data_IF_776066619936
#
_entry.id   IF_776066619936
#
_cell.length_a   1.000
_cell.length_b   1.000
_cell.length_c   1.000
_cell.angle_alpha   90.00
_cell.angle_beta   90.00
_cell.angle_gamma   90.00
#
_symmetry.space_group_name_H-M   'P 1'
#
loop_
_entity.id
_entity.type
_entity.pdbx_description
1 polymer ?
#
# COMPACT_ATOMS: atom_id res chain seq x y z
N UNK A 1 -29.82 -16.34 15.39
CA UNK A 1 -27.92 -16.35 15.91
C UNK A 1 -27.84 -16.75 14.03
N UNK A 2 -28.09 -15.87 13.51
CA UNK A 2 -27.43 -16.38 11.56
C UNK A 2 -25.78 -16.64 11.71
N UNK A 3 -25.48 -17.41 11.68
CA UNK A 3 -23.85 -18.44 11.21
C UNK A 3 -23.52 -17.65 10.33
N UNK A 4 -22.53 -16.79 9.93
CA UNK A 4 -22.14 -16.47 8.61
C UNK A 4 -20.93 -17.70 8.20
N UNK A 5 -21.79 -18.25 7.70
CA UNK A 5 -20.73 -19.15 6.94
C UNK A 5 -19.66 -18.54 5.76
N UNK A 6 -18.50 -18.45 6.23
CA UNK A 6 -16.87 -18.10 5.00
C UNK A 6 -17.23 -19.38 4.31
N UNK A 7 -17.68 -18.40 3.29
CA UNK A 7 -17.57 -19.20 1.89
C UNK A 7 -16.04 -18.63 1.10
N UNK A 8 -15.25 -19.75 1.25
CA UNK A 8 -13.94 -19.57 0.47
C UNK A 8 -13.54 -18.96 -0.92
N UNK A 9 -13.54 -18.01 -0.83
CA UNK A 9 -13.13 -17.42 -1.82
C UNK A 9 -11.97 -18.09 -3.31
N UNK A 10 -12.18 -18.84 -4.36
CA UNK A 10 -11.51 -18.68 -5.59
C UNK A 10 -10.96 -20.42 -5.02
N UNK A 11 -10.89 -21.62 -6.17
CA UNK A 11 -9.78 -22.87 -5.54
C UNK A 11 -8.98 -22.44 -5.85
N UNK A 12 -7.91 -23.02 -5.47
CA UNK A 12 -6.27 -22.73 -6.29
C UNK A 12 -6.06 -23.16 -7.85
N UNK A 13 -5.42 -22.45 -8.44
CA UNK A 13 -4.72 -22.93 -10.11
C UNK A 13 -4.16 -23.98 -10.05
N UNK A 14 -4.68 -25.07 -10.71
CA UNK A 14 -3.91 -26.61 -11.23
C UNK A 14 -2.59 -26.56 -11.29
N UNK A 15 -1.20 -27.05 -10.55
CA UNK A 15 -0.12 -26.84 -11.24
C UNK A 15 1.04 -26.64 -10.12
N UNK A 16 0.60 -26.05 -9.04
CA UNK A 16 1.64 -25.95 -7.91
C UNK A 16 1.34 -26.92 -6.34
N UNK A 17 2.60 -27.64 -5.98
CA UNK A 17 2.13 -28.22 -4.64
C UNK A 17 2.01 -27.13 -3.73
N UNK A 18 1.49 -27.13 -3.24
CA UNK A 18 1.15 -25.68 -2.00
C UNK A 18 2.66 -26.12 -1.46
N UNK A 19 3.56 -25.04 -1.42
CA UNK A 19 4.76 -24.83 -1.12
C UNK A 19 4.09 -24.07 0.24
N UNK A 20 4.78 -24.82 1.75
CA UNK A 20 4.63 -24.37 3.20
C UNK A 20 5.23 -23.34 3.17
N UNK A 21 4.35 -22.13 3.17
CA UNK A 21 4.53 -20.56 4.00
C UNK A 21 6.03 -20.98 5.10
N UNK A 22 6.74 -20.19 5.05
CA UNK A 22 7.89 -20.31 6.40
C UNK A 22 7.39 -19.20 7.01
N UNK A 23 7.55 -18.12 6.45
CA UNK A 23 7.29 -17.11 6.72
C UNK A 23 6.64 -15.71 5.49
N UNK A 24 5.83 -14.38 6.16
CA UNK A 24 5.95 -13.32 5.32
C UNK A 24 6.44 -11.86 5.84
N UNK A 25 7.26 -11.40 5.16
CA UNK A 25 8.07 -10.65 5.74
C UNK A 25 7.23 -9.21 5.08
N UNK A 26 7.27 -8.19 5.99
CA UNK A 26 6.87 -6.80 5.18
C UNK A 26 7.61 -5.63 5.18
N UNK A 27 8.54 -5.35 4.07
CA UNK A 27 9.14 -3.94 4.22
C UNK A 27 8.46 -2.78 3.46
N UNK A 28 9.06 -1.86 3.53
CA UNK A 28 8.88 -0.10 2.75
C UNK A 28 10.43 -0.11 2.41
N UNK A 29 10.63 -0.02 1.19
CA UNK A 29 11.54 0.74 0.77
C UNK A 29 11.56 1.61 -0.75
N UNK A 30 12.40 2.21 -0.92
CA UNK A 30 12.69 3.50 -1.87
C UNK A 30 12.44 2.81 -3.18
N UNK A 31 11.67 2.85 -4.30
CA UNK A 31 11.89 2.36 -5.57
C UNK A 31 13.65 3.01 -6.11
N UNK A 32 13.84 1.73 -6.62
CA UNK A 32 15.46 1.62 -7.00
C UNK A 32 16.64 1.86 -6.22
N UNK A 33 16.46 1.96 -5.22
CA UNK A 33 17.54 2.23 -4.13
C UNK A 33 17.69 1.13 -2.52
N UNK A 34 17.31 -0.14 -3.11
CA UNK A 34 17.00 -1.31 -2.37
C UNK A 34 18.65 -1.96 -2.58
N UNK A 35 19.68 -1.63 -0.80
CA UNK A 35 20.56 -2.13 -0.65
C UNK A 35 20.08 -2.81 -0.15
N UNK A 36 21.62 -4.06 0.62
CA UNK A 36 21.66 -5.23 1.11
C UNK A 36 21.98 -4.56 2.98
N UNK A 37 21.75 -3.04 3.38
CA UNK A 37 22.30 -2.41 4.37
C UNK A 37 21.34 -2.65 5.66
N UNK A 38 21.61 -2.05 6.71
CA UNK A 38 20.86 -2.57 7.98
C UNK A 38 19.23 -2.67 8.39
N UNK A 39 18.26 -2.18 7.20
CA UNK A 39 16.82 -2.49 7.09
C UNK A 39 16.26 -3.35 6.60
N UNK A 40 17.09 -3.49 5.56
CA UNK A 40 17.16 -5.31 4.75
C UNK A 40 17.54 -6.57 4.52
N UNK A 41 18.92 -6.52 5.19
CA UNK A 41 19.97 -7.75 5.55
C UNK A 41 19.74 -8.51 6.48
N UNK A 42 19.07 -7.78 7.82
CA UNK A 42 19.22 -8.55 8.71
C UNK A 42 17.62 -9.25 9.10
N UNK A 43 16.66 -8.37 8.39
CA UNK A 43 14.86 -9.04 7.81
C UNK A 43 14.81 -9.88 7.26
N UNK A 44 15.89 -9.87 5.98
CA UNK A 44 15.49 -11.07 4.91
C UNK A 44 16.97 -11.87 5.46
N UNK A 45 17.54 -11.60 6.00
CA UNK A 45 18.88 -12.84 6.17
C UNK A 45 18.64 -13.55 7.49
N UNK A 46 17.61 -13.14 8.23
CA UNK A 46 16.95 -14.30 9.66
C UNK A 46 16.10 -15.13 8.92
N UNK A 47 16.30 -15.11 7.43
CA UNK A 47 14.59 -16.02 6.97
C UNK A 47 15.28 -16.99 5.71
N UNK A 48 16.67 -17.08 5.87
CA UNK A 48 17.77 -17.15 4.77
C UNK A 48 17.21 -16.74 3.35
N UNK A 49 16.76 -15.28 2.98
CA UNK A 49 16.66 -15.06 1.34
C UNK A 49 17.50 -14.82 0.70
N UNK A 50 17.87 -14.94 -0.77
CA UNK A 50 18.91 -14.22 -1.45
C UNK A 50 18.58 -12.74 -1.03
N UNK A 51 19.16 -11.91 -0.62
CA UNK A 51 19.37 -10.97 -0.34
C UNK A 51 19.84 -9.97 -1.40
N UNK A 52 20.75 -10.23 -2.11
CA UNK A 52 21.29 -9.58 -3.71
C UNK A 52 20.39 -10.18 -4.76
N UNK A 53 19.46 -11.55 -4.55
CA UNK A 53 18.69 -11.43 -5.55
C UNK A 53 17.54 -10.35 -5.60
N UNK A 54 16.82 -10.42 -4.53
CA UNK A 54 16.09 -10.13 -3.94
C UNK A 54 16.27 -8.16 -4.14
N UNK A 55 17.34 -7.72 -4.32
CA UNK A 55 17.58 -6.44 -4.28
C UNK A 55 17.97 -5.64 -5.91
N UNK A 56 18.22 -6.79 -6.74
CA UNK A 56 18.16 -6.38 -8.25
C UNK A 56 17.13 -6.84 -8.40
N UNK A 57 15.99 -7.59 -8.23
CA UNK A 57 15.03 -7.58 -8.66
C UNK A 57 13.80 -6.48 -8.67
N UNK A 58 14.15 -6.31 -7.10
CA UNK A 58 13.23 -5.35 -6.79
C UNK A 58 13.60 -4.05 -7.25
N UNK A 59 14.73 -3.55 -7.67
CA UNK A 59 15.35 -2.36 -8.15
C UNK A 59 14.77 -2.29 -9.52
N UNK A 60 14.79 -3.97 -10.08
CA UNK A 60 14.78 -3.53 -12.09
C UNK A 60 13.09 -3.25 -11.89
N UNK A 61 12.10 -4.17 -10.93
CA UNK A 61 10.54 -3.52 -11.47
C UNK A 61 10.35 -2.39 -10.55
N UNK A 62 10.82 -1.51 -9.67
CA UNK A 62 10.82 -0.46 -9.30
C UNK A 62 11.54 0.69 -9.66
N UNK A 63 12.14 0.52 -11.11
CA UNK A 63 12.78 1.63 -11.52
C UNK A 63 11.64 2.61 -12.38
N UNK A 64 10.35 2.20 -12.93
CA UNK A 64 9.35 2.92 -13.20
C UNK A 64 8.89 3.75 -12.68
N UNK A 65 9.25 3.81 -11.58
CA UNK A 65 8.47 5.11 -10.10
C UNK A 65 9.46 5.35 -9.33
N UNK A 66 10.62 6.34 -9.37
CA UNK A 66 11.65 6.57 -8.81
C UNK A 66 11.65 7.54 -8.24
N UNK A 67 11.64 8.13 -6.54
CA UNK A 67 11.55 8.74 -5.27
C UNK A 67 10.34 8.32 -4.71
N UNK A 68 9.67 6.96 -5.26
CA UNK A 68 8.43 6.37 -4.07
C UNK A 68 8.58 5.56 -3.38
N UNK A 69 8.35 5.25 -1.65
CA UNK A 69 8.04 4.13 -1.04
C UNK A 69 7.19 3.09 -1.83
N UNK A 70 7.99 1.82 -1.77
CA UNK A 70 6.93 0.96 -2.13
C UNK A 70 7.27 -0.07 -1.48
N UNK A 71 6.13 -0.40 -0.50
CA UNK A 71 5.92 -1.50 0.32
C UNK A 71 5.50 -2.65 -0.50
N UNK A 72 6.81 -3.94 -0.06
CA UNK A 72 7.03 -5.28 -0.48
C UNK A 72 6.48 -6.44 0.33
N UNK A 73 5.71 -7.42 0.20
CA UNK A 73 5.28 -8.32 1.01
C UNK A 73 6.23 -9.45 0.29
N UNK A 74 7.17 -10.02 1.08
CA UNK A 74 7.90 -11.37 0.54
C UNK A 74 7.38 -12.38 1.52
N UNK A 75 7.00 -13.45 0.59
CA UNK A 75 6.58 -14.93 1.11
C UNK A 75 7.77 -16.11 1.19
N UNK A 76 8.37 -16.67 2.00
CA UNK A 76 9.53 -17.28 2.49
C UNK A 76 8.63 -18.58 2.02
N UNK A 77 9.37 -19.76 1.62
CA UNK A 77 8.85 -20.85 1.23
C UNK A 77 9.79 -22.17 2.37
N UNK A 78 9.13 -22.51 2.15
CA UNK A 78 10.58 -24.32 3.21
C UNK A 78 11.79 -24.43 2.16
N UNK A 79 11.43 -24.43 0.75
CA UNK A 79 12.54 -24.94 0.02
C UNK A 79 13.80 -23.37 -0.10
N UNK A 80 13.42 -22.59 1.02
CA UNK A 80 14.37 -21.41 0.55
C UNK A 80 14.39 -20.19 -0.59
N UNK A 81 13.30 -20.76 -1.09
CA UNK A 81 12.54 -19.79 -2.00
C UNK A 81 12.00 -18.70 -1.66
N UNK A 82 11.86 -17.74 -2.03
CA UNK A 82 11.21 -16.24 -2.12
C UNK A 82 9.98 -16.05 -3.30
N UNK A 83 8.65 -15.46 -3.06
CA UNK A 83 7.95 -14.98 -4.20
C UNK A 83 7.91 -13.45 -3.54
N UNK A 84 7.91 -12.42 -4.18
CA UNK A 84 7.74 -11.07 -3.32
C UNK A 84 6.49 -10.66 -4.16
N UNK A 85 5.80 -9.65 -4.06
CA UNK A 85 4.31 -8.66 -4.02
C UNK A 85 4.52 -7.34 -4.24
N UNK A 86 4.93 -6.69 -4.98
CA UNK A 86 5.25 -5.09 -5.10
C UNK A 86 3.68 -4.51 -4.49
N UNK A 87 3.29 -4.11 -3.81
CA UNK A 87 2.32 -3.09 -3.43
C UNK A 87 2.28 -1.57 -4.03
N UNK A 88 1.40 -0.88 -4.21
CA UNK A 88 1.47 0.27 -4.72
C UNK A 88 1.77 1.53 -3.65
N UNK A 89 2.61 2.41 -3.86
CA UNK A 89 2.96 3.53 -2.73
C UNK A 89 1.58 3.70 -2.13
N UNK A 90 2.14 4.18 -0.45
CA UNK A 90 1.21 4.39 0.22
C UNK A 90 0.62 5.69 -0.11
N UNK A 91 -0.96 5.64 -0.11
CA UNK A 91 -2.03 6.60 -0.17
C UNK A 91 -1.12 8.23 0.55
N UNK A 92 -0.82 8.10 1.20
CA UNK A 92 0.18 9.07 2.28
C UNK A 92 0.96 9.67 1.61
N UNK A 93 1.76 9.21 1.00
CA UNK A 93 3.00 9.77 0.31
C UNK A 93 2.64 10.55 -0.69
N UNK A 94 1.40 9.48 -1.76
CA UNK A 94 1.10 10.13 -2.93
C UNK A 94 0.42 11.60 -3.08
N UNK A 95 -0.47 11.54 -1.60
CA UNK A 95 -1.01 12.53 -1.67
C UNK A 95 -0.30 13.94 -0.84
N UNK A 96 0.82 13.55 -0.01
CA UNK A 96 1.79 14.54 -0.09
C UNK A 96 2.46 15.16 -1.15
N UNK A 97 2.85 14.33 -2.20
CA UNK A 97 3.28 14.93 -3.25
C UNK A 97 2.11 15.84 -3.92
N UNK A 98 1.05 15.52 -3.82
CA UNK A 98 0.10 15.91 -4.75
C UNK A 98 -0.51 17.37 -4.13
N UNK A 99 -0.30 17.70 -2.92
CA UNK A 99 -0.53 18.60 -2.21
C UNK A 99 0.85 19.70 -2.60
N UNK A 100 2.06 18.90 -2.43
CA UNK A 100 3.41 19.69 -2.52
C UNK A 100 3.79 20.11 -1.20
N UNK A 101 3.10 19.13 -0.45
CA UNK A 101 3.39 18.60 1.09
C UNK A 101 4.64 17.75 1.50
N UNK A 102 5.72 18.52 2.50
CA UNK A 102 6.65 17.18 3.06
C UNK A 102 6.19 16.70 4.33
N UNK A 103 5.00 16.98 4.84
CA UNK A 103 4.76 15.82 6.43
C UNK A 103 3.55 16.85 6.46
N UNK A 104 2.31 15.64 7.21
CA UNK A 104 0.91 15.77 7.03
C UNK A 104 0.80 16.58 8.24
N UNK A 105 -0.35 17.17 8.94
CA UNK A 105 -0.70 18.10 10.01
C UNK A 105 -0.96 16.83 10.86
N UNK A 106 -0.46 18.02 12.46
CA UNK A 106 0.26 17.29 13.23
C UNK A 106 -1.51 17.37 14.03
N UNK A 107 -2.29 17.70 14.11
CA UNK A 107 -3.95 18.20 14.14
C UNK A 107 -4.72 18.36 12.82
N UNK A 108 -5.08 16.79 12.13
CA UNK A 108 -5.56 16.78 11.21
C UNK A 108 -7.30 17.51 10.57
N UNK A 109 -7.96 17.58 12.34
CA UNK A 109 -9.25 18.22 12.03
C UNK A 109 -9.11 19.23 12.51
N UNK A 110 -8.04 20.18 12.68
CA UNK A 110 -7.73 21.78 13.15
C UNK A 110 -6.82 22.48 12.29
N UNK A 111 -6.01 21.85 11.75
CA UNK A 111 -5.15 22.53 10.43
C UNK A 111 -4.70 21.45 9.62
N UNK A 112 -5.16 22.30 8.37
CA UNK A 112 -4.82 22.22 6.91
C UNK A 112 -3.77 22.12 6.60
N UNK A 113 -2.95 21.21 5.87
CA UNK A 113 -1.53 21.71 5.71
C UNK A 113 -1.97 21.69 4.07
N UNK A 114 -2.45 21.61 3.55
CA UNK A 114 -2.92 21.49 1.40
C UNK A 114 -4.26 21.04 1.41
N UNK A 115 -4.09 20.75 -0.22
CA UNK A 115 -5.49 21.38 -0.70
C UNK A 115 -5.19 20.20 -1.94
N UNK A 116 -6.31 19.28 -1.90
CA UNK A 116 -6.14 18.30 -3.62
C UNK A 116 -7.03 18.71 -4.54
N UNK A 117 -7.38 17.96 -5.55
CA UNK A 117 -8.61 18.42 -6.48
C UNK A 117 -9.00 16.74 -6.30
N UNK A 118 -9.93 16.27 -7.09
CA UNK A 118 -10.71 15.01 -7.12
C UNK A 118 -10.34 14.73 -8.21
N UNK A 119 -9.67 15.07 -9.04
CA UNK A 119 -9.09 14.60 -10.67
C UNK A 119 -7.62 13.83 -9.92
N UNK A 120 -7.01 14.50 -8.98
CA UNK A 120 -5.58 13.64 -9.00
C UNK A 120 -6.47 12.50 -7.53
N UNK A 121 -7.22 12.62 -7.23
CA UNK A 121 -7.41 11.85 -5.97
C UNK A 121 -8.60 10.37 -6.67
N UNK A 122 -8.89 10.61 -8.40
CA UNK A 122 -9.01 9.20 -9.08
C UNK A 122 -7.66 8.80 -9.39
N UNK A 123 -6.81 9.64 -9.95
CA UNK A 123 -5.39 9.36 -10.73
C UNK A 123 -4.67 8.25 -9.79
N UNK A 124 -5.00 8.99 -8.29
CA UNK A 124 -4.07 7.95 -7.03
C UNK A 124 -5.36 7.03 -7.07
N UNK A 125 -6.20 6.62 -6.90
CA UNK A 125 -6.90 5.76 -6.72
C UNK A 125 -7.01 4.75 -8.17
N UNK A 126 -6.81 5.23 -8.90
CA UNK A 126 -6.88 4.58 -9.98
C UNK A 126 -5.72 3.85 -9.99
N UNK A 127 -4.14 4.47 -9.73
CA UNK A 127 -2.82 3.23 -9.35
C UNK A 127 -2.93 2.90 -8.40
N UNK A 128 -3.91 2.72 -6.99
CA UNK A 128 -3.84 1.72 -6.19
C UNK A 128 -4.96 1.32 -6.03
N UNK A 129 -6.16 1.17 -7.25
CA UNK A 129 -7.33 0.16 -7.34
C UNK A 129 -7.00 -1.27 -7.20
N UNK A 130 -5.19 -1.76 -7.79
CA UNK A 130 -5.08 -3.42 -7.81
C UNK A 130 -4.71 -3.36 -6.05
N UNK A 131 -4.76 -2.74 -5.24
CA UNK A 131 -3.87 -3.01 -3.80
C UNK A 131 -4.74 -2.99 -3.02
N UNK A 132 -6.59 -2.26 -3.98
CA UNK A 132 -7.82 -1.97 -2.57
C UNK A 132 -8.72 -3.05 -2.95
N UNK A 133 -9.21 -3.57 -1.86
CA UNK A 133 -10.39 -4.39 -1.85
C UNK A 133 -11.75 -3.81 -2.38
N UNK A 134 -12.05 -2.62 -3.33
CA UNK A 134 -12.82 -1.86 -3.51
C UNK A 134 -13.10 -2.54 -5.05
N UNK A 135 -14.43 -2.58 -5.51
CA UNK A 135 -15.19 -3.22 -6.50
C UNK A 135 -15.08 -1.75 -7.57
N UNK A 136 -15.51 -0.44 -7.15
CA UNK A 136 -15.54 0.80 -8.21
C UNK A 136 -14.45 2.03 -7.78
N UNK A 137 -14.56 2.81 -8.49
CA UNK A 137 -13.26 3.82 -8.55
C UNK A 137 -14.06 5.02 -7.60
N UNK A 138 -15.28 5.15 -7.59
CA UNK A 138 -15.71 5.76 -6.59
C UNK A 138 -15.79 5.64 -5.01
N UNK A 139 -15.70 3.90 -4.70
CA UNK A 139 -15.23 3.61 -3.03
C UNK A 139 -13.49 3.50 -2.97
N UNK A 140 -12.93 3.49 -4.39
CA UNK A 140 -11.41 3.57 -4.27
C UNK A 140 -11.34 5.44 -3.96
N UNK A 141 -11.94 5.75 -4.53
CA UNK A 141 -11.41 7.83 -4.17
C UNK A 141 -12.22 7.75 -2.89
N UNK A 142 -12.91 7.53 -2.40
CA UNK A 142 -13.32 7.65 -0.46
C UNK A 142 -12.86 7.29 0.31
N UNK A 143 -11.59 5.64 -0.16
CA UNK A 143 -10.57 5.62 0.82
C UNK A 143 -9.90 6.33 0.54
N UNK A 144 -9.33 7.27 -0.13
CA UNK A 144 -7.80 8.23 -0.83
C UNK A 144 -8.59 9.43 -0.09
N UNK A 145 -9.90 9.32 -0.16
CA UNK A 145 -9.94 11.27 0.62
C UNK A 145 -10.42 11.07 1.97
N UNK A 146 -10.30 9.61 2.78
CA UNK A 146 -10.61 9.14 3.83
C UNK A 146 -8.85 9.47 4.56
N UNK A 147 -7.75 9.27 3.90
CA UNK A 147 -6.54 9.10 3.98
C UNK A 147 -6.07 10.68 4.21
N UNK A 148 -6.57 11.76 3.26
CA UNK A 148 -6.75 12.76 2.69
C UNK A 148 -6.58 13.20 3.95
N UNK A 149 -8.11 13.24 4.48
CA UNK A 149 -8.85 14.07 5.82
C UNK A 149 -7.73 13.58 7.03
N UNK A 150 -7.30 12.10 7.28
CA UNK A 150 -6.97 12.01 8.30
C UNK A 150 -5.21 13.12 8.32
N UNK A 151 -4.68 13.14 7.46
CA UNK A 151 -3.33 13.69 7.23
C UNK A 151 -3.16 15.67 7.54
N UNK A 152 -5.06 15.80 7.03
CA UNK A 152 -5.50 17.99 7.16
C UNK A 152 -4.93 18.01 6.09
N UNK A 153 -5.48 16.86 5.01
CA UNK A 153 -4.98 17.46 3.24
C UNK A 153 -6.80 17.83 2.81
N UNK A 154 -6.96 18.75 2.12
CA UNK A 154 -8.41 18.56 1.99
C UNK A 154 -8.63 18.02 0.75
N UNK A 155 -9.80 17.87 0.19
CA UNK A 155 -10.02 17.50 -1.05
C UNK A 155 -11.08 18.35 -1.32
N UNK A 156 -10.92 19.15 -3.14
CA UNK A 156 -12.45 20.09 -3.50
C UNK A 156 -12.43 18.91 -5.11
N UNK A 157 -13.82 18.61 -5.17
CA UNK A 157 -15.14 18.60 -4.15
C UNK A 157 -14.86 17.98 -3.30
N UNK A 158 -15.71 18.26 -1.66
CA UNK A 158 -15.41 16.96 -0.74
C UNK A 158 -16.96 15.72 -1.38
N UNK A 159 -15.69 14.72 -1.48
CA UNK A 159 -16.28 13.29 -1.24
C UNK A 159 -16.91 12.99 0.29
N UNK A 160 -16.27 13.49 0.96
CA UNK A 160 -16.93 12.39 2.25
C UNK A 160 -18.14 13.39 2.67
N UNK A 161 -19.28 13.14 2.93
CA UNK A 161 -20.41 13.43 3.38
C UNK A 161 -20.02 13.31 4.71
N UNK A 162 -19.59 14.68 5.95
CA UNK A 162 -19.92 14.37 7.49
C UNK A 162 -20.71 13.24 7.63
N UNK A 163 -20.93 12.53 8.36
CA UNK A 163 -21.95 11.97 9.21
C UNK A 163 -22.47 13.06 10.09
N UNK A 164 -23.42 13.68 10.21
CA UNK A 164 -24.38 14.26 11.01
C UNK A 164 -25.03 13.17 11.84
N UNK A 165 -24.04 13.36 13.27
CA UNK A 165 -25.06 12.95 14.68
C UNK A 165 -25.78 13.17 14.65
N UNK A 166 -27.00 12.16 14.12
CA UNK A 166 -28.75 12.67 14.86
C UNK A 166 -28.41 12.25 16.31
N UNK A 167 -27.81 12.69 17.02
CA UNK A 167 -27.93 12.64 18.80
C UNK A 167 -29.38 12.74 18.82
N UNK A 168 -30.14 11.51 19.26
CA UNK A 168 -31.24 11.19 19.59
C UNK A 168 -31.63 11.17 21.25
#
# INVERSE_FOLDING_TARGET
>A
RRVFAVRAMAPPKPGAKPKKVVGIIKLALEAGKATPAPPVGPALGAKGVNIMAFCKDYNAKTADKPGYIIPVEITVFDDKSFTFILKTPPASVLLLKAAGVEKGSKEPQREKVGKVTVDQVRTIAQEKLPDLNCKTIESAMRIIAGTAANMGIDVDPPILVKKEKVVF
#
